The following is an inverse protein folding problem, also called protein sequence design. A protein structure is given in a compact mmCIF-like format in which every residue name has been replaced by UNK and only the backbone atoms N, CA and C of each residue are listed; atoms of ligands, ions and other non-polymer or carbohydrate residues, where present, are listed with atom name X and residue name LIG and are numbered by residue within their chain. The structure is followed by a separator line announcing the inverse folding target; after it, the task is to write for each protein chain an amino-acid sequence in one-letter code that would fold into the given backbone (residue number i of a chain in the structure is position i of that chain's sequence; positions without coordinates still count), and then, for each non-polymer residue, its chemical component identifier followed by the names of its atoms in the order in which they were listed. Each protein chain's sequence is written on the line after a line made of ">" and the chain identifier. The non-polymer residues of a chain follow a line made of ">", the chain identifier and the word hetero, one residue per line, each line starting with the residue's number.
data_IF_129256638592
#
_entry.id   IF_129256638592
#
_cell.length_a   1.000
_cell.length_b   1.000
_cell.length_c   1.000
_cell.angle_alpha   90.00
_cell.angle_beta   90.00
_cell.angle_gamma   90.00
#
_symmetry.space_group_name_H-M   'P 1'
#
loop_
_entity.id
_entity.type
_entity.pdbx_description
1 polymer ?
#
# COMPACT_ATOMS: atom_id res chain seq x y z
N UNK A 1 20.50 -31.18 38.21
CA UNK A 1 19.00 -31.68 37.63
C UNK A 1 18.69 -30.49 36.85
N UNK A 2 19.17 -30.38 35.29
CA UNK A 2 19.06 -28.54 35.01
C UNK A 2 18.99 -28.65 33.37
N UNK A 3 18.45 -29.92 33.11
CA UNK A 3 18.21 -30.01 31.36
C UNK A 3 17.29 -29.15 30.94
N UNK A 4 15.86 -29.22 32.31
CA UNK A 4 14.67 -28.27 31.55
C UNK A 4 15.28 -26.79 31.67
N UNK A 5 16.04 -26.13 31.96
CA UNK A 5 16.08 -24.46 31.76
C UNK A 5 16.63 -24.44 30.46
N UNK A 6 18.05 -25.61 30.38
CA UNK A 6 19.18 -25.69 28.71
C UNK A 6 17.94 -25.49 28.00
N UNK A 7 17.09 -26.73 28.22
CA UNK A 7 15.75 -26.52 26.67
C UNK A 7 14.95 -25.65 26.63
N UNK A 8 14.64 -25.15 27.57
CA UNK A 8 14.10 -23.53 27.47
C UNK A 8 14.41 -22.67 26.92
N UNK A 9 15.85 -22.72 26.97
CA UNK A 9 16.46 -21.28 26.89
C UNK A 9 17.13 -21.51 25.37
N UNK A 10 17.10 -22.63 24.83
CA UNK A 10 17.16 -23.16 23.47
C UNK A 10 16.28 -23.13 22.39
N UNK A 11 14.74 -23.53 22.88
CA UNK A 11 13.63 -22.58 22.67
C UNK A 11 13.18 -21.41 22.24
N UNK A 12 13.56 -20.74 23.32
CA UNK A 12 13.36 -19.34 23.54
C UNK A 12 14.40 -18.66 22.14
N UNK A 13 15.76 -18.83 22.35
CA UNK A 13 16.86 -18.38 21.35
C UNK A 13 16.52 -18.67 19.84
N UNK A 14 15.90 -20.04 19.74
CA UNK A 14 15.07 -20.28 18.29
C UNK A 14 14.45 -19.65 17.70
N UNK A 15 12.88 -19.40 18.98
CA UNK A 15 12.09 -18.41 18.52
C UNK A 15 12.29 -16.87 18.17
N UNK A 16 13.45 -16.30 18.98
CA UNK A 16 13.78 -14.66 18.72
C UNK A 16 14.99 -15.06 17.22
N UNK A 17 15.43 -15.87 17.31
CA UNK A 17 15.94 -15.90 16.27
C UNK A 17 15.09 -15.75 14.55
N UNK A 18 13.83 -16.77 14.73
CA UNK A 18 12.86 -16.75 13.50
C UNK A 18 12.16 -15.16 13.75
N UNK A 19 11.88 -15.03 14.68
CA UNK A 19 11.40 -13.44 15.08
C UNK A 19 12.48 -12.03 14.21
N UNK A 20 13.50 -12.11 14.50
CA UNK A 20 14.73 -11.57 13.98
C UNK A 20 14.68 -11.75 12.41
N UNK A 21 14.44 -13.17 12.12
CA UNK A 21 14.54 -13.13 10.23
C UNK A 21 13.20 -12.69 9.34
N UNK A 22 12.02 -13.25 10.75
CA UNK A 22 10.95 -12.89 10.08
C UNK A 22 10.62 -11.03 9.82
N UNK A 23 11.32 -10.27 10.96
CA UNK A 23 10.89 -8.85 10.71
C UNK A 23 12.12 -8.49 9.56
N UNK A 24 13.43 -8.74 9.44
CA UNK A 24 14.43 -8.61 8.46
C UNK A 24 13.74 -8.69 7.21
N UNK A 25 13.26 -9.76 6.45
CA UNK A 25 12.65 -10.18 5.34
C UNK A 25 11.99 -8.57 4.85
N UNK A 26 10.73 -8.30 5.32
CA UNK A 26 9.71 -7.26 4.77
C UNK A 26 10.96 -5.59 5.14
N UNK A 27 11.78 -5.48 6.05
CA UNK A 27 12.52 -4.38 5.72
C UNK A 27 13.53 -4.21 4.34
N UNK A 28 13.73 -5.57 4.11
CA UNK A 28 14.78 -6.01 2.93
C UNK A 28 13.59 -5.74 1.98
N UNK A 29 12.89 -5.73 1.58
CA UNK A 29 11.67 -5.52 0.34
C UNK A 29 11.32 -4.28 0.70
N UNK A 30 11.07 -3.40 1.91
CA UNK A 30 10.44 -2.00 1.46
C UNK A 30 11.82 -1.50 1.08
N UNK A 31 13.14 -1.68 1.82
CA UNK A 31 14.61 -0.88 0.56
C UNK A 31 14.57 -1.18 -0.63
N UNK A 32 14.49 -2.24 -1.01
CA UNK A 32 14.70 -3.16 -2.42
C UNK A 32 13.55 -2.54 -3.51
N UNK A 33 12.45 -2.85 -2.93
CA UNK A 33 11.23 -2.03 -3.69
C UNK A 33 11.10 -0.38 -3.66
N UNK A 34 11.52 0.49 -2.72
CA UNK A 34 11.89 1.74 -2.88
C UNK A 34 12.95 1.77 -4.15
N UNK A 35 14.19 1.34 -4.15
CA UNK A 35 15.32 1.86 -4.99
C UNK A 35 14.78 1.25 -6.47
N UNK A 36 14.01 0.64 -6.49
CA UNK A 36 13.66 -0.41 -7.75
C UNK A 36 12.86 1.06 -8.43
N UNK A 37 11.57 1.35 -7.53
CA UNK A 37 10.34 2.37 -8.35
C UNK A 37 10.98 3.55 -8.30
N UNK A 38 11.81 4.22 -7.66
CA UNK A 38 12.89 5.49 -7.47
C UNK A 38 12.44 5.93 -8.66
N UNK A 39 13.11 5.57 -9.95
CA UNK A 39 13.10 6.25 -10.91
C UNK A 39 11.92 6.71 -11.61
N UNK A 40 10.70 5.80 -11.73
CA UNK A 40 9.62 6.05 -11.91
C UNK A 40 8.57 6.96 -11.13
N UNK A 41 8.91 6.78 -9.63
CA UNK A 41 8.77 8.28 -8.48
C UNK A 41 9.18 9.69 -9.03
N UNK A 42 10.35 9.90 -9.36
CA UNK A 42 11.14 10.73 -9.95
C UNK A 42 10.63 11.52 -10.79
N UNK A 43 9.96 10.52 -12.27
CA UNK A 43 9.38 11.34 -13.16
C UNK A 43 8.08 11.20 -12.98
N UNK A 44 6.91 10.74 -12.38
CA UNK A 44 5.81 10.70 -12.28
C UNK A 44 5.49 11.96 -10.95
N UNK A 45 6.04 12.28 -10.13
CA UNK A 45 5.67 12.54 -8.70
C UNK A 45 6.48 14.00 -8.77
N UNK A 46 7.93 14.00 -8.94
CA UNK A 46 8.75 15.07 -8.50
C UNK A 46 8.46 16.80 -9.10
N UNK A 47 8.94 17.26 -8.76
CA UNK A 47 8.67 18.73 -9.52
C UNK A 47 9.97 18.78 -10.34
N UNK A 48 10.38 19.76 -11.16
CA UNK A 48 9.42 20.64 -11.99
C UNK A 48 8.53 20.04 -12.99
N UNK A 49 8.38 18.62 -13.09
CA UNK A 49 7.66 18.05 -14.42
C UNK A 49 5.88 18.38 -14.02
N UNK A 50 5.45 18.09 -12.34
CA UNK A 50 4.63 18.20 -12.45
C UNK A 50 4.09 18.91 -10.72
N UNK A 51 2.96 19.79 -10.77
CA UNK A 51 2.71 20.12 -9.26
C UNK A 51 2.14 19.40 -8.33
N UNK A 52 2.26 19.33 -6.99
CA UNK A 52 2.26 18.77 -6.14
C UNK A 52 0.88 18.48 -5.84
N UNK A 53 -0.20 17.75 -6.25
CA UNK A 53 -1.56 17.65 -5.68
C UNK A 53 -1.50 17.23 -4.04
N UNK A 54 -2.97 17.01 -3.34
CA UNK A 54 -3.16 16.62 -2.34
C UNK A 54 -2.65 15.27 -2.22
N UNK A 55 -3.23 14.42 -3.31
CA UNK A 55 -2.83 12.98 -3.64
C UNK A 55 -1.49 12.41 -3.63
N UNK A 56 -0.76 13.30 -4.64
CA UNK A 56 0.70 12.84 -4.36
C UNK A 56 1.60 13.13 -3.48
N UNK A 57 1.18 14.35 -2.69
CA UNK A 57 1.29 14.56 -1.05
C UNK A 57 0.88 13.63 -0.07
N UNK A 58 -0.05 12.87 -0.58
CA UNK A 58 -0.34 12.02 0.62
C UNK A 58 0.30 10.70 0.21
N UNK A 59 0.64 10.50 -0.90
CA UNK A 59 1.72 9.10 -1.60
C UNK A 59 2.46 9.22 -0.96
N UNK A 60 3.46 10.52 -1.23
CA UNK A 60 4.34 10.60 -1.10
C UNK A 60 4.96 10.43 0.21
N UNK A 61 3.87 11.32 1.32
CA UNK A 61 4.30 10.71 2.82
C UNK A 61 3.89 9.95 3.29
N UNK A 62 3.09 9.46 2.59
CA UNK A 62 3.06 7.46 2.96
C UNK A 62 3.53 6.77 2.96
N UNK A 63 4.64 6.88 1.76
CA UNK A 63 5.97 6.19 1.23
C UNK A 63 7.29 6.39 2.21
N UNK A 64 7.64 7.91 2.17
CA UNK A 64 8.79 8.31 3.08
C UNK A 64 8.83 7.81 4.96
N UNK A 65 7.29 8.27 5.05
CA UNK A 65 6.85 7.90 6.41
C UNK A 65 7.05 6.16 6.97
N UNK A 66 7.05 5.47 6.38
CA UNK A 66 7.09 4.04 5.73
C UNK A 66 8.69 3.76 6.20
N UNK A 67 9.28 4.52 4.86
CA UNK A 67 11.24 4.15 4.92
C UNK A 67 11.47 5.03 6.15
N UNK A 68 11.87 6.24 6.60
CA UNK A 68 11.90 6.58 7.25
C UNK A 68 10.99 6.57 8.39
N UNK A 69 10.77 5.64 9.02
CA UNK A 69 9.88 4.99 10.25
C UNK A 69 10.27 3.68 10.46
N UNK A 70 10.84 3.06 9.51
CA UNK A 70 11.45 1.89 9.99
C UNK A 70 12.91 1.70 10.19
N UNK A 71 13.44 3.18 9.77
CA UNK A 71 14.93 3.44 10.17
C UNK A 71 15.61 2.94 11.34
N UNK A 72 14.70 3.21 12.67
CA UNK A 72 15.24 2.97 14.09
C UNK A 72 14.92 1.76 13.86
N UNK A 73 14.13 1.22 13.60
CA UNK A 73 14.07 -0.54 13.85
C UNK A 73 15.24 -0.94 13.37
N UNK A 74 15.98 -0.99 11.72
CA UNK A 74 17.08 -0.94 10.71
C UNK A 74 18.20 -1.23 12.13
N UNK A 75 18.44 0.35 12.55
CA UNK A 75 19.28 0.69 13.52
C UNK A 75 19.05 -0.41 14.92
N UNK A 76 18.48 -0.55 15.53
CA UNK A 76 18.20 -1.57 16.54
C UNK A 76 18.77 -3.12 15.81
N UNK A 77 18.31 -3.42 14.97
CA UNK A 77 18.94 -5.27 14.48
C UNK A 77 20.21 -5.11 14.40
N UNK A 78 20.64 -4.11 13.70
CA UNK A 78 22.57 -4.03 13.49
C UNK A 78 23.23 -3.39 14.63
N UNK A 79 22.96 -2.74 15.24
CA UNK A 79 23.82 -2.05 16.39
C UNK A 79 23.34 -1.90 17.41
N UNK A 80 22.03 -2.36 17.62
CA UNK A 80 21.30 -2.96 19.16
C UNK A 80 22.22 -3.30 20.22
N UNK A 81 22.88 -2.85 21.29
CA UNK A 81 23.70 -3.01 22.69
C UNK A 81 22.31 -3.62 23.49
N UNK A 82 22.81 -4.43 24.41
CA UNK A 82 22.02 -4.76 25.52
C UNK A 82 21.87 -3.76 26.88
N UNK A 83 22.11 -2.56 26.74
CA UNK A 83 22.20 -1.21 27.36
C UNK A 83 20.77 -0.65 26.38
N UNK A 84 21.30 -0.05 25.63
CA UNK A 84 20.19 0.59 24.34
C UNK A 84 18.98 -0.19 24.68
N UNK A 85 19.05 -1.80 24.62
CA UNK A 85 17.74 -2.43 24.61
C UNK A 85 17.38 -2.87 25.69
N UNK A 86 18.26 -2.60 27.08
CA UNK A 86 17.60 -2.58 28.72
C UNK A 86 15.92 -1.97 28.53
N UNK A 87 15.95 -1.54 28.01
CA UNK A 87 14.10 -0.35 27.86
C UNK A 87 13.65 -1.44 26.64
N UNK A 88 13.28 -2.16 26.29
CA UNK A 88 12.95 -3.09 25.40
C UNK A 88 11.41 -2.15 25.27
N UNK A 89 10.63 -1.58 26.04
CA UNK A 89 9.53 -1.15 25.71
C UNK A 89 9.28 0.11 24.89
N UNK A 90 10.07 0.95 24.96
CA UNK A 90 10.63 2.25 24.23
C UNK A 90 10.31 1.95 22.53
N UNK A 91 11.05 0.68 22.26
CA UNK A 91 11.50 0.38 20.93
C UNK A 91 10.43 -0.65 20.97
N UNK A 92 9.85 -1.13 21.19
CA UNK A 92 8.92 -1.97 21.21
C UNK A 92 7.43 -0.95 20.92
N UNK A 93 6.82 0.28 21.50
CA UNK A 93 5.87 1.16 21.49
C UNK A 93 6.09 1.47 20.24
N UNK A 94 7.29 2.23 19.96
CA UNK A 94 7.44 3.04 18.93
C UNK A 94 7.12 2.16 17.77
N UNK A 95 7.70 0.68 17.47
CA UNK A 95 7.30 0.03 16.12
C UNK A 95 5.56 -0.29 16.49
N UNK A 96 4.91 -0.60 17.49
CA UNK A 96 3.21 -0.92 17.31
C UNK A 96 3.00 0.21 16.68
N UNK A 97 3.52 1.50 17.40
CA UNK A 97 2.64 3.01 17.34
C UNK A 97 3.22 3.17 15.29
N UNK A 98 4.28 3.25 15.59
CA UNK A 98 4.21 3.47 13.55
C UNK A 98 3.65 2.43 12.70
N UNK A 99 2.83 1.11 13.17
CA UNK A 99 2.13 -0.29 12.33
C UNK A 99 0.95 0.61 12.13
N UNK A 100 0.68 1.72 13.57
CA UNK A 100 -1.29 1.86 13.52
C UNK A 100 -1.28 3.31 12.70
N UNK A 101 -0.08 4.13 12.61
CA UNK A 101 0.33 5.08 12.27
C UNK A 101 0.29 4.77 10.67
N UNK A 102 0.52 3.88 10.20
CA UNK A 102 0.97 3.15 8.83
C UNK A 102 -0.62 3.43 8.16
N UNK A 103 -1.46 2.76 8.95
CA UNK A 103 -2.80 2.12 8.26
C UNK A 103 -3.45 3.19 7.94
N UNK A 104 -3.58 4.38 8.42
CA UNK A 104 -4.07 5.14 8.71
C UNK A 104 -3.94 5.66 6.97
N UNK A 105 -2.66 6.41 6.07
CA UNK A 105 -2.89 7.09 4.91
C UNK A 105 -2.96 5.70 4.04
N UNK A 106 -2.54 4.58 3.90
CA UNK A 106 -2.88 3.50 3.19
C UNK A 106 -4.56 3.11 3.14
N UNK A 107 -4.92 3.00 4.49
CA UNK A 107 -6.66 3.23 4.39
C UNK A 107 -7.28 4.48 3.30
N UNK A 108 -6.46 6.01 3.39
CA UNK A 108 -6.86 7.03 2.46
C UNK A 108 -6.47 6.63 1.32
N UNK A 109 -5.78 5.99 1.17
CA UNK A 109 -5.25 6.04 -0.43
C UNK A 109 -6.09 4.47 -1.24
N UNK A 110 -6.36 3.79 -0.36
CA UNK A 110 -7.23 2.98 -0.68
C UNK A 110 -8.37 3.41 -1.01
N UNK A 111 -9.18 4.03 0.13
CA UNK A 111 -10.61 4.76 -0.51
C UNK A 111 -10.61 5.97 -1.34
N UNK A 112 -9.80 6.81 -1.55
CA UNK A 112 -9.48 7.80 -3.07
C UNK A 112 -9.57 6.87 -3.89
N UNK A 113 -8.82 5.66 -4.19
CA UNK A 113 -8.74 4.98 -5.57
C UNK A 113 -10.02 4.11 -5.84
N UNK A 114 -10.85 3.81 -4.76
CA UNK A 114 -11.89 3.18 -4.86
C UNK A 114 -13.17 4.79 -5.03
N UNK A 115 -13.03 5.40 -4.49
CA UNK A 115 -13.81 6.66 -5.11
C UNK A 115 -13.77 7.20 -6.34
N UNK A 116 -12.66 7.43 -7.04
CA UNK A 116 -12.37 7.66 -8.43
C UNK A 116 -12.66 6.96 -8.83
N UNK A 117 -12.30 5.34 -8.89
CA UNK A 117 -13.15 4.25 -9.80
C UNK A 117 -14.52 4.40 -9.51
N UNK A 118 -15.75 4.52 -8.71
CA UNK A 118 -16.86 4.81 -8.88
C UNK A 118 -16.98 6.68 -9.54
N UNK A 119 -16.43 7.08 -10.25
CA UNK A 119 -16.36 8.00 -10.92
C UNK A 119 -16.64 9.36 -10.03
N UNK A 120 -15.97 9.53 -8.87
CA UNK A 120 -16.55 10.08 -7.89
C UNK A 120 -17.83 10.73 -7.20
N UNK A 121 -18.69 9.11 -7.17
CA UNK A 121 -20.13 9.28 -6.59
C UNK A 121 -19.37 9.42 -5.17
N UNK A 122 -20.40 10.54 -4.10
CA UNK A 122 -20.09 11.11 -2.88
C UNK A 122 -20.63 9.78 -1.82
N UNK A 123 -21.28 9.09 -2.30
CA UNK A 123 -22.30 7.89 -1.88
C UNK A 123 -21.67 6.79 -1.16
N UNK A 124 -20.43 6.40 -2.07
CA UNK A 124 -18.81 5.32 -2.06
C UNK A 124 -17.98 6.48 -0.64
N UNK A 125 -18.11 7.68 -1.03
CA UNK A 125 -16.76 8.24 -0.24
C UNK A 125 -17.62 8.01 1.09
N UNK A 126 -18.81 8.37 1.23
CA UNK A 126 -19.39 8.41 3.07
C UNK A 126 -19.57 7.17 3.40
N UNK A 127 -20.07 6.03 2.43
CA UNK A 127 -20.05 4.62 3.35
C UNK A 127 -18.92 3.83 3.82
N UNK A 128 -17.21 4.23 2.79
CA UNK A 128 -16.75 3.78 3.47
C UNK A 128 -15.73 4.28 4.16
N UNK A 129 -16.02 5.80 4.43
CA UNK A 129 -15.44 6.73 5.31
C UNK A 129 -16.14 6.02 6.55
N UNK A 130 -17.28 6.17 6.82
CA UNK A 130 -18.12 5.88 8.30
C UNK A 130 -17.89 4.61 8.32
N UNK A 131 -17.70 3.44 7.41
CA UNK A 131 -17.14 1.86 7.59
C UNK A 131 -15.85 1.89 8.24
N UNK A 132 -15.08 3.02 7.80
CA UNK A 132 -13.58 3.12 8.17
C UNK A 132 -13.67 3.62 9.84
N UNK A 133 -14.46 4.48 9.86
CA UNK A 133 -14.46 5.19 11.52
C UNK A 133 -14.95 4.05 12.49
N UNK A 134 -16.09 3.35 12.15
CA UNK A 134 -16.59 2.29 13.02
C UNK A 134 -15.41 1.37 13.30
N UNK A 135 -14.60 0.76 11.62
CA UNK A 135 -14.02 -0.24 12.21
C UNK A 135 -12.60 0.46 13.30
N UNK A 136 -12.36 1.09 12.86
CA UNK A 136 -10.92 2.49 13.98
C UNK A 136 -11.46 2.30 15.22
N UNK A 137 -12.86 2.86 15.43
CA UNK A 137 -13.42 2.83 16.62
C UNK A 137 -13.32 1.52 17.78
N UNK A 138 -13.83 0.41 16.58
CA UNK A 138 -13.50 -0.95 17.04
C UNK A 138 -12.21 -1.26 17.12
N UNK A 139 -11.26 -1.19 16.79
CA UNK A 139 -9.94 -1.51 16.49
C UNK A 139 -9.22 -0.64 18.33
N UNK A 140 -9.13 0.70 18.10
CA UNK A 140 -8.89 1.11 18.95
C UNK A 140 -9.61 0.53 20.57
N UNK A 141 -10.88 0.25 20.65
CA UNK A 141 -11.34 -0.32 21.69
C UNK A 141 -10.65 -1.48 22.10
N UNK A 142 -10.56 -2.20 21.33
CA UNK A 142 -9.33 -3.25 21.23
C UNK A 142 -7.82 -3.20 22.16
N UNK A 143 -7.75 -2.16 21.64
CA UNK A 143 -5.86 -2.00 21.83
C UNK A 143 -5.90 -1.26 23.14
N UNK A 144 -6.92 -0.67 23.79
CA UNK A 144 -6.85 -0.64 24.89
C UNK A 144 -7.34 -1.01 26.29
N UNK A 145 -7.45 -2.74 26.01
CA UNK A 145 -7.92 -3.57 26.88
C UNK A 145 -6.58 -4.55 26.85
N UNK A 146 -5.21 -4.07 26.16
CA UNK A 146 -4.42 -5.26 25.92
C UNK A 146 -3.93 -4.78 27.22
N UNK A 147 -3.17 -5.98 27.74
CA UNK A 147 -2.27 -5.78 28.78
C UNK A 147 -0.80 -5.32 28.35
N UNK A 148 -0.62 -4.03 29.21
CA UNK A 148 0.86 -3.27 28.95
C UNK A 148 1.83 -3.85 29.42
N UNK A 149 2.07 -5.23 30.27
CA UNK A 149 2.91 -5.77 30.96
C UNK A 149 3.10 -7.47 30.06
N UNK A 150 4.02 -7.52 28.61
CA UNK A 150 4.46 -8.39 28.43
C UNK A 150 5.25 -8.30 28.48
N UNK A 151 6.82 -9.72 29.29
CA UNK A 151 8.19 -10.10 29.47
C UNK A 151 8.34 -10.37 28.35
N UNK A 152 9.27 -8.84 27.89
CA UNK A 152 10.59 -8.96 26.76
C UNK A 152 11.49 -9.86 27.54
N UNK A 153 12.45 -10.29 25.96
CA UNK A 153 13.68 -11.30 25.77
C UNK A 153 14.40 -10.32 25.50
N UNK A 154 15.60 -10.60 25.17
CA UNK A 154 16.62 -9.87 24.43
C UNK A 154 17.45 -11.24 23.83
N UNK A 155 18.09 -11.22 23.02
CA UNK A 155 19.08 -12.32 22.59
C UNK A 155 20.21 -11.18 21.45
N UNK A 156 21.26 -11.34 22.44
CA UNK A 156 22.93 -10.37 21.55
C UNK A 156 22.94 -10.59 20.49
N UNK A 157 22.74 -12.30 19.99
CA UNK A 157 22.90 -12.74 19.34
C UNK A 157 22.56 -12.28 18.30
N UNK A 158 21.38 -11.68 18.09
CA UNK A 158 20.25 -11.33 17.24
C UNK A 158 19.48 -10.05 18.00
N UNK A 159 20.46 -8.50 17.88
CA UNK A 159 19.94 -7.84 18.67
C UNK A 159 18.37 -7.36 18.18
N UNK A 160 17.48 -8.30 18.44
CA UNK A 160 15.64 -7.67 18.68
C UNK A 160 15.31 -7.91 19.94
N UNK A 161 14.10 -6.78 20.60
CA UNK A 161 13.08 -7.34 21.44
C UNK A 161 12.46 -8.05 20.99
N UNK A 162 11.77 -9.24 21.45
CA UNK A 162 10.50 -10.17 21.14
C UNK A 162 10.00 -10.19 22.49
N UNK A 163 8.36 -9.94 22.35
CA UNK A 163 7.50 -9.79 23.33
C UNK A 163 6.90 -10.97 23.46
N UNK A 164 6.57 -11.81 24.69
CA UNK A 164 5.84 -13.01 24.47
C UNK A 164 4.94 -12.47 25.10
N UNK A 165 3.52 -12.38 24.18
CA UNK A 165 2.40 -12.17 24.55
C UNK A 165 1.34 -13.54 24.54
N UNK A 166 0.57 -13.35 25.83
CA UNK A 166 -0.60 -14.56 25.67
C UNK A 166 -1.57 -14.49 24.98
N UNK A 167 -1.68 -15.70 25.17
CA UNK A 167 -2.84 -15.95 24.14
C UNK A 167 -4.07 -15.36 23.91
N UNK A 168 -4.63 -14.59 25.04
CA UNK A 168 -5.71 -13.24 25.26
C UNK A 168 -5.46 -12.03 24.36
N UNK A 169 -4.17 -12.30 24.84
CA UNK A 169 -3.67 -10.58 24.31
C UNK A 169 -3.44 -11.26 22.61
N UNK A 170 -3.07 -12.20 22.16
CA UNK A 170 -3.43 -12.59 20.74
C UNK A 170 -4.65 -12.58 19.97
N UNK A 171 -5.39 -12.92 20.83
CA UNK A 171 -7.06 -12.70 20.27
C UNK A 171 -7.62 -11.40 20.31
N UNK A 172 -7.15 -10.51 21.22
CA UNK A 172 -7.29 -9.07 21.41
C UNK A 172 -6.78 -8.36 20.16
N UNK A 173 -5.22 -8.65 19.51
CA UNK A 173 -5.28 -8.01 18.63
C UNK A 173 -5.71 -8.66 17.20
N UNK A 174 -5.80 -10.12 17.20
CA UNK A 174 -6.76 -10.52 15.48
C UNK A 174 -7.89 -9.68 15.77
N UNK A 175 -8.64 -9.60 16.44
CA UNK A 175 -9.69 -8.99 16.99
C UNK A 175 -9.41 -7.44 16.52
N UNK A 176 -8.16 -6.54 16.39
CA UNK A 176 -8.26 -5.27 15.85
C UNK A 176 -7.75 -5.41 14.60
N UNK A 177 -6.96 -6.33 14.33
CA UNK A 177 -6.34 -6.33 12.79
C UNK A 177 -7.83 -6.87 12.12
N UNK A 178 -8.70 -7.97 12.30
CA UNK A 178 -9.96 -8.41 11.65
C UNK A 178 -10.77 -7.23 11.36
N UNK A 179 -10.52 -6.06 11.81
CA UNK A 179 -10.92 -5.05 11.71
C UNK A 179 -10.81 -4.08 10.09
N UNK A 180 -8.99 -4.28 10.28
CA UNK A 180 -8.31 -4.42 9.27
C UNK A 180 -9.16 -4.69 7.72
N UNK A 181 -9.19 -6.12 8.11
CA UNK A 181 -9.21 -7.40 7.66
C UNK A 181 -10.64 -6.94 6.64
N UNK A 182 -12.01 -6.58 7.41
CA UNK A 182 -12.96 -6.09 7.19
C UNK A 182 -13.14 -5.38 6.09
N UNK A 183 -12.79 -3.81 6.67
CA UNK A 183 -12.03 -2.70 5.47
C UNK A 183 -11.20 -3.20 3.90
N UNK A 184 -10.76 -3.67 4.33
CA UNK A 184 -9.61 -4.26 2.95
C UNK A 184 -10.56 -4.88 2.41
N UNK A 185 -11.18 -5.77 3.06
CA UNK A 185 -12.49 -6.81 2.19
C UNK A 185 -13.54 -5.98 1.37
N UNK A 186 -14.08 -5.27 2.15
CA UNK A 186 -15.13 -4.29 1.42
C UNK A 186 -14.15 -3.26 0.48
N UNK A 187 -13.11 -2.96 0.51
CA UNK A 187 -12.33 -2.12 -0.68
C UNK A 187 -12.20 -3.04 -2.15
N UNK A 188 -11.66 -4.38 -1.47
CA UNK A 188 -11.37 -5.78 -2.41
C UNK A 188 -12.96 -5.67 -3.31
N UNK A 189 -13.85 -6.21 -2.68
CA UNK A 189 -15.33 -6.47 -2.97
C UNK A 189 -16.00 -4.66 -4.17
N UNK A 190 -15.94 -3.96 -3.68
CA UNK A 190 -16.27 -2.37 -4.68
C UNK A 190 -15.30 -2.62 -5.69
N UNK A 191 -13.93 -2.79 -5.41
CA UNK A 191 -13.29 -3.27 -6.51
C UNK A 191 -13.73 -3.84 -7.84
N UNK A 192 -13.75 -5.07 -7.49
CA UNK A 192 -14.00 -6.39 -8.20
C UNK A 192 -15.32 -6.26 -8.71
N UNK A 193 -16.52 -5.83 -8.43
CA UNK A 193 -17.65 -5.41 -8.58
C UNK A 193 -17.59 -4.60 -9.60
N UNK A 194 -17.16 -3.10 -8.99
CA UNK A 194 -16.61 -2.25 -10.68
C UNK A 194 -16.15 -2.98 -11.96
N UNK A 195 -14.63 -3.85 -11.43
CA UNK A 195 -13.99 -4.01 -12.29
C UNK A 195 -15.05 -5.10 -13.39
N UNK A 196 -15.86 -6.11 -11.99
CA UNK A 196 -16.03 -6.75 -13.67
C UNK A 196 -17.61 -5.93 -14.18
N UNK A 197 -18.29 -5.08 -13.87
CA UNK A 197 -19.56 -4.18 -14.45
C UNK A 197 -18.89 -3.54 -15.92
N UNK A 198 -18.03 -2.99 -15.70
CA UNK A 198 -16.83 -2.07 -16.56
C UNK A 198 -15.84 -3.19 -17.63
N UNK A 199 -15.94 -4.54 -17.69
CA UNK A 199 -15.04 -5.62 -18.08
C UNK A 199 -15.08 -5.20 -19.97
N UNK A 200 -16.09 -4.78 -19.89
CA UNK A 200 -16.51 -4.57 -21.27
C UNK A 200 -15.88 -3.49 -22.19
N UNK A 201 -15.66 -2.41 -21.59
CA UNK A 201 -15.65 -1.42 -21.81
C UNK A 201 -14.11 -0.59 -22.44
N UNK A 202 -13.24 -1.54 -22.64
CA UNK A 202 -11.97 -1.49 -23.63
C UNK A 202 -10.76 -2.72 -22.97
N UNK A 203 -9.87 -2.07 -23.48
CA UNK A 203 -8.40 -3.78 -22.74
C UNK A 203 -7.94 -2.54 -21.90
N UNK A 204 -7.93 -1.29 -22.30
CA UNK A 204 -6.99 -0.51 -20.91
C UNK A 204 -7.44 -0.58 -19.73
N UNK A 205 -8.80 -0.33 -19.86
CA UNK A 205 -9.57 0.06 -18.46
C UNK A 205 -9.53 -1.43 -17.95
N UNK A 206 -9.64 -2.55 -18.66
CA UNK A 206 -9.70 -4.52 -17.87
C UNK A 206 -8.20 -4.66 -17.42
N UNK A 207 -7.05 -3.92 -18.48
CA UNK A 207 -5.92 -4.45 -17.63
C UNK A 207 -5.53 -3.84 -16.06
N UNK A 208 -5.47 -2.67 -16.06
CA UNK A 208 -5.88 -1.28 -15.15
C UNK A 208 -6.64 -1.76 -13.93
N UNK A 209 -7.92 -2.29 -13.71
CA UNK A 209 -8.90 -2.59 -12.96
C UNK A 209 -8.55 -4.35 -12.61
N UNK A 210 -7.87 -5.00 -13.55
CA UNK A 210 -7.57 -6.40 -13.62
C UNK A 210 -6.61 -6.44 -12.10
N UNK A 211 -5.72 -5.92 -12.20
CA UNK A 211 -4.35 -5.23 -11.61
C UNK A 211 -4.91 -4.75 -10.29
N UNK A 212 -5.55 -3.87 -10.44
CA UNK A 212 -6.30 -3.19 -9.32
C UNK A 212 -7.08 -4.49 -8.43
N UNK A 213 -7.52 -5.28 -9.18
CA UNK A 213 -8.35 -5.90 -8.01
C UNK A 213 -7.29 -7.42 -7.53
N UNK A 214 -6.13 -7.19 -7.90
CA UNK A 214 -5.13 -8.08 -7.79
C UNK A 214 -4.42 -7.97 -6.42
N UNK A 215 -4.30 -6.35 -6.50
CA UNK A 215 -3.46 -5.60 -5.59
C UNK A 215 -4.15 -5.62 -4.18
N UNK A 216 -5.33 -5.27 -4.27
CA UNK A 216 -6.64 -5.36 -3.25
C UNK A 216 -6.73 -7.26 -2.86
N UNK A 217 -6.30 -8.01 -3.68
CA UNK A 217 -6.98 -9.48 -3.34
C UNK A 217 -5.55 -9.92 -2.64
N UNK A 218 -4.19 -9.69 -2.91
CA UNK A 218 -2.94 -9.49 -2.34
C UNK A 218 -3.01 -9.21 -0.70
N UNK A 219 -3.36 -7.94 -0.82
CA UNK A 219 -3.49 -7.23 0.65
C UNK A 219 -4.92 -8.12 1.50
N UNK A 220 -5.40 -8.01 1.08
CA UNK A 220 -6.73 -8.86 1.49
C UNK A 220 -6.05 -10.55 2.20
N UNK A 221 -5.53 -11.11 1.38
CA UNK A 221 -4.93 -12.03 1.88
C UNK A 221 -3.54 -12.14 3.38
N UNK A 222 -2.64 -10.87 3.04
CA UNK A 222 -1.67 -10.88 3.81
C UNK A 222 -2.27 -10.71 5.22
N UNK A 223 -3.38 -9.75 5.24
CA UNK A 223 -4.48 -9.57 6.86
C UNK A 223 -4.80 -10.67 7.27
N UNK A 224 -5.26 -11.60 6.10
CA UNK A 224 -5.61 -13.01 6.85
C UNK A 224 -4.62 -13.66 7.33
N UNK A 225 -3.91 -13.74 6.63
CA UNK A 225 -2.39 -14.77 7.02
C UNK A 225 -2.04 -14.10 8.01
N UNK A 226 -2.02 -13.24 8.22
CA UNK A 226 -1.43 -12.21 9.59
C UNK A 226 -2.33 -12.70 11.03
N UNK A 227 -3.82 -12.57 11.03
CA UNK A 227 -4.83 -13.00 12.07
C UNK A 227 -4.54 -14.39 12.10
N UNK A 228 -4.18 -14.95 10.96
CA UNK A 228 -3.78 -16.05 11.51
C UNK A 228 -2.87 -16.92 12.40
N UNK A 229 -1.71 -16.10 12.05
CA UNK A 229 -0.55 -16.41 12.56
C UNK A 229 -0.87 -15.33 14.38
N UNK A 230 -1.31 -14.73 14.05
CA UNK A 230 -1.71 -13.90 15.61
C UNK A 230 -2.33 -15.07 16.71
N UNK A 231 -3.38 -15.45 15.94
CA UNK A 231 -4.04 -16.96 16.94
C UNK A 231 -3.25 -18.40 16.93
N UNK A 232 -2.56 -18.39 15.89
CA UNK A 232 -2.08 -19.83 15.91
C UNK A 232 -0.42 -20.11 16.31
N UNK A 233 0.34 -18.52 16.15
CA UNK A 233 1.38 -18.76 16.18
C UNK A 233 2.28 -18.68 17.96
N UNK A 234 3.08 -19.29 18.43
CA UNK A 234 4.10 -19.22 19.57
C UNK A 234 3.46 -17.65 20.00
N UNK A 235 3.88 -17.63 21.36
CA UNK A 235 4.12 -16.43 21.97
C UNK A 235 4.90 -15.05 21.52
N UNK A 236 6.12 -15.64 20.99
CA UNK A 236 7.35 -14.54 20.76
C UNK A 236 7.29 -14.54 19.47
N UNK A 237 6.45 -15.56 18.47
CA UNK A 237 6.15 -14.75 16.73
C UNK A 237 4.75 -14.34 16.57
N UNK A 238 4.16 -14.56 17.76
CA UNK A 238 2.55 -14.04 17.57
C UNK A 238 2.38 -12.68 17.00
N UNK A 239 3.19 -11.40 16.60
CA UNK A 239 3.17 -9.80 16.35
C UNK A 239 3.84 -10.16 15.25
N UNK A 240 4.51 -10.84 14.48
CA UNK A 240 5.87 -10.38 13.75
C UNK A 240 4.90 -10.56 12.02
N UNK A 241 4.10 -11.33 11.76
CA UNK A 241 3.81 -11.08 10.43
C UNK A 241 2.99 -9.63 10.49
N UNK A 242 3.00 -8.84 11.31
CA UNK A 242 2.22 -7.56 11.54
C UNK A 242 2.91 -6.14 10.77
N UNK A 243 3.59 -6.18 10.85
CA UNK A 243 5.05 -5.71 10.22
C UNK A 243 5.17 -5.79 9.07
N UNK A 244 4.93 -7.35 8.27
CA UNK A 244 5.02 -7.70 6.92
C UNK A 244 3.88 -7.13 6.26
N UNK A 245 2.91 -7.07 7.02
CA UNK A 245 1.57 -6.81 6.49
C UNK A 245 1.42 -5.24 6.04
N UNK A 246 2.06 -4.51 7.07
CA UNK A 246 1.87 -2.97 6.59
C UNK A 246 3.18 -2.73 5.71
N UNK A 247 4.08 -3.26 5.50
CA UNK A 247 5.25 -3.03 4.01
C UNK A 247 4.31 -3.64 3.00
N UNK A 248 3.82 -4.65 3.39
CA UNK A 248 3.73 -5.39 1.63
C UNK A 248 2.28 -4.21 1.04
N UNK A 249 1.45 -3.81 2.49
CA UNK A 249 0.24 -2.90 2.20
C UNK A 249 0.84 -1.60 1.28
N UNK A 250 1.93 -0.96 1.71
CA UNK A 250 2.52 -0.01 1.36
C UNK A 250 3.61 0.35 0.53
N UNK A 251 3.88 -1.10 -0.14
CA UNK A 251 4.32 -1.28 -1.37
C UNK A 251 3.30 -1.27 -2.48
N UNK A 252 2.53 -2.49 -2.32
CA UNK A 252 1.39 -3.08 -3.17
C UNK A 252 0.70 -1.78 -3.48
N UNK A 253 0.22 -0.71 -2.60
CA UNK A 253 -0.13 0.45 -3.00
C UNK A 253 0.51 1.66 -3.59
N UNK A 254 1.61 1.55 -3.46
CA UNK A 254 2.51 2.38 -4.29
C UNK A 254 3.18 2.11 -5.44
N UNK A 255 3.10 0.47 -5.70
CA UNK A 255 3.30 0.28 -7.15
C UNK A 255 2.03 0.24 -7.66
N UNK A 256 0.81 0.02 -7.36
CA UNK A 256 -0.36 0.49 -8.08
C UNK A 256 -0.82 2.05 -8.27
N UNK A 257 0.00 2.84 -7.56
CA UNK A 257 -0.09 4.50 -7.86
C UNK A 257 0.76 4.98 -8.47
N UNK A 258 2.04 4.23 -8.98
CA UNK A 258 3.10 4.34 -10.06
C UNK A 258 2.12 3.54 -11.34
N UNK A 259 2.08 3.04 -11.14
CA UNK A 259 1.29 2.04 -12.34
C UNK A 259 0.06 2.98 -13.10
N UNK A 260 -0.66 3.40 -12.42
CA UNK A 260 -1.80 4.09 -12.63
C UNK A 260 -1.24 5.31 -13.34
N UNK A 261 -0.27 5.95 -12.82
CA UNK A 261 0.07 7.36 -13.14
C UNK A 261 1.52 7.45 -14.26
N UNK A 262 2.05 6.30 -15.00
CA UNK A 262 2.69 5.49 -15.98
C UNK A 262 1.83 5.65 -17.28
N UNK A 263 0.80 4.86 -17.14
CA UNK A 263 -0.40 4.90 -18.53
C UNK A 263 -0.73 6.60 -18.77
N UNK A 264 -1.23 7.01 -17.74
CA UNK A 264 -1.47 8.24 -18.04
C UNK A 264 -0.59 9.20 -18.85
N UNK A 265 0.38 8.77 -18.60
CA UNK A 265 1.62 9.28 -19.20
C UNK A 265 1.93 9.02 -20.51
N UNK A 266 1.90 7.57 -20.98
CA UNK A 266 2.21 7.04 -22.20
C UNK A 266 0.70 7.79 -22.77
N UNK A 267 -0.08 7.50 -22.40
CA UNK A 267 -1.49 7.65 -23.50
C UNK A 267 -1.54 9.32 -23.77
N UNK A 268 -0.90 10.14 -23.03
CA UNK A 268 -0.77 11.94 -23.18
C UNK A 268 0.10 12.33 -24.19
N UNK A 269 1.50 10.89 -24.09
CA UNK A 269 3.07 11.28 -25.19
C UNK A 269 1.98 10.58 -26.24
N UNK A 270 1.43 9.24 -26.47
CA UNK A 270 0.47 8.93 -27.50
C UNK A 270 -0.16 9.84 -28.21
N UNK A 271 -1.08 10.92 -27.89
CA UNK A 271 -2.15 11.41 -28.28
C UNK A 271 -1.34 12.76 -28.99
N UNK A 272 -0.06 13.14 -28.35
CA UNK A 272 0.41 14.06 -28.49
C UNK A 272 1.50 13.68 -30.03
N UNK A 273 1.44 12.51 -29.62
CA UNK A 273 2.72 12.09 -31.48
C UNK A 273 1.93 11.42 -32.32
N UNK A 274 0.65 11.62 -31.86
CA UNK A 274 -0.51 11.12 -32.98
C UNK A 274 -1.03 12.81 -33.88
N UNK A 275 -0.77 13.18 -32.97
CA UNK A 275 -1.40 14.71 -32.98
C UNK A 275 -0.35 15.35 -33.69
N UNK A 276 1.06 15.03 -34.08
CA UNK A 276 2.39 15.41 -34.91
C UNK A 276 2.21 14.62 -36.23
N UNK A 277 1.15 13.35 -36.55
CA UNK A 277 1.50 12.90 -37.22
C UNK A 277 0.22 13.27 -39.14
N UNK A 278 -0.48 14.48 -38.59
CA UNK A 278 -0.84 14.94 -39.62
C UNK A 278 -0.69 16.38 -40.18
N UNK A 279 0.17 16.52 -40.88
CA UNK A 279 0.50 17.47 -41.59
C UNK A 279 -0.41 18.83 -41.78
N UNK A 280 -0.09 20.04 -41.52
CA UNK A 280 -1.01 21.19 -41.17
C UNK A 280 -1.52 21.64 -42.63
N UNK A 281 -2.84 21.23 -42.97
CA UNK A 281 -3.78 22.12 -43.52
C UNK A 281 -3.08 23.52 -43.80
N UNK A 282 -2.97 23.95 -44.37
CA UNK A 282 -2.49 25.46 -44.23
C UNK A 282 -4.00 26.17 -44.94
N UNK A 283 -4.42 26.63 -44.28
CA UNK A 283 -5.75 27.38 -44.56
C UNK A 283 -5.81 28.86 -45.17
N UNK A 284 -4.54 29.11 -46.02
CA UNK A 284 -4.23 30.14 -46.97
C UNK A 284 -4.08 29.69 -48.48
N UNK A 285 -5.11 28.62 -48.78
CA UNK A 285 -5.46 28.93 -49.82
C UNK A 285 -6.71 29.49 -50.76
N UNK A 286 -5.88 30.62 -51.20
CA UNK A 286 -6.56 31.81 -51.65
C UNK A 286 -7.23 30.77 -52.85
N UNK A 287 -8.81 31.19 -52.84
CA UNK A 287 -9.82 30.77 -53.63
C UNK A 287 -9.88 31.91 -55.07
N UNK A 288 -8.16 31.70 -56.17
CA UNK A 288 -8.85 32.79 -56.74
C UNK A 288 -9.80 32.01 -57.70
N UNK A 289 -10.85 32.47 -57.81
CA UNK A 289 -12.20 32.70 -59.13
C UNK A 289 -11.42 33.20 -60.26
N UNK A 290 -11.62 32.39 -61.62
CA UNK A 290 -11.35 32.35 -62.38
C UNK A 290 -12.72 32.97 -63.03
N UNK A 291 -13.05 34.09 -63.55
CA UNK A 291 -14.01 34.47 -64.42
C UNK A 291 -13.53 34.74 -65.41
N UNK A 292 -14.57 33.97 -66.33
CA UNK A 292 -14.99 33.99 -67.81
C UNK A 292 -14.63 32.57 -68.75
N UNK A 293 -15.53 31.90 -68.97
CA UNK A 293 -15.53 32.19 -70.72
C UNK A 293 -16.93 31.31 -70.92
N UNK A 294 -18.28 31.77 -71.94
CA UNK A 294 -18.92 31.68 -72.41
C UNK A 294 -18.72 30.36 -73.36
N UNK A 295 -20.20 29.59 -73.64
CA UNK A 295 -20.65 28.62 -74.56
C UNK A 295 -21.77 28.01 -73.95
N UNK A 296 -22.37 28.60 -74.85
CA UNK A 296 -24.21 28.54 -75.82
C UNK A 296 -24.05 26.85 -76.00
N UNK A 297 -25.28 26.16 -75.69
CA UNK A 297 -26.33 25.55 -76.74
C UNK A 297 -26.79 24.19 -75.59
N UNK A 298 -27.77 24.89 -75.96
CA UNK A 298 -29.31 24.30 -76.64
C UNK A 298 -29.20 22.91 -77.02
N UNK A 299 -29.98 22.18 -76.45
CA UNK A 299 -31.12 21.46 -77.12
C UNK A 299 -31.22 19.92 -76.39
N UNK A 300 -32.35 19.45 -76.28
CA UNK A 300 -33.46 18.29 -76.80
C UNK A 300 -32.85 16.83 -76.25
N UNK A 301 -34.35 16.45 -75.27
CA UNK A 301 -35.34 15.62 -75.76
C UNK A 301 -35.62 15.44 -73.88
#
# INVERSE_FOLDING_TARGET
>A
MDTGDSTDWVSISHNLYVNYVLQAVPLVILYYDYLLTLGDEIENYWPPRRPLTWLSGLFLGTRYLTLLGFVPIVVTMVWGTETAVRKCGPVQLYHSFLEILLQIPVGLLCLLRVYALYSKDRRILWGLTLSGLILLAIAIYFVTTLNGHAPAYFWSSAPLCGNSRTADDGIRFAACWSAVLVFDFLVFLLTAVRAFRVWQSGVIVRVVLRDGVLYFCALAASNLLNIIVLVAATPLLKTTFASLTNVLSVTLISRLMLNLRSDTTEDVLTEDTELSGTQPANLDTYIVVPESHIGTRRSMA
#
